data_IF_717294165074
#
_entry.id   IF_717294165074
#
_cell.length_a   1.000
_cell.length_b   1.000
_cell.length_c   1.000
_cell.angle_alpha   90.00
_cell.angle_beta   90.00
_cell.angle_gamma   90.00
#
_symmetry.space_group_name_H-M   'P 1'
#
loop_
_entity.id
_entity.type
_entity.pdbx_description
1 polymer ?
#
# COMPACT_ATOMS: atom_id res chain seq x y z
N UNK A 1 2.58 24.49 11.55
CA UNK A 1 1.18 25.44 11.02
C UNK A 1 1.89 26.83 10.76
N UNK A 2 2.06 27.74 11.36
CA UNK A 2 3.00 28.80 11.39
C UNK A 2 3.64 29.50 9.81
N UNK A 3 4.87 28.94 10.16
CA UNK A 3 5.92 28.21 9.59
C UNK A 3 5.66 28.56 8.24
N UNK A 4 5.03 27.38 7.81
CA UNK A 4 4.36 26.91 6.02
C UNK A 4 3.67 28.24 6.01
N UNK A 5 2.63 28.16 6.71
CA UNK A 5 1.58 29.54 6.01
C UNK A 5 2.54 30.76 6.08
N UNK A 6 3.95 31.08 6.66
CA UNK A 6 4.45 32.44 6.21
C UNK A 6 5.26 32.16 5.00
N UNK A 7 5.89 30.56 5.28
CA UNK A 7 6.51 30.36 3.79
C UNK A 7 5.82 30.29 2.51
N UNK A 8 4.74 29.49 2.88
CA UNK A 8 3.90 29.46 1.31
C UNK A 8 3.64 31.02 0.99
N UNK A 9 3.21 31.95 1.70
CA UNK A 9 2.54 33.28 1.69
C UNK A 9 3.49 34.25 1.04
N UNK A 10 4.93 33.69 1.04
CA UNK A 10 6.03 34.24 0.21
C UNK A 10 6.09 33.56 -1.32
N UNK A 11 5.12 32.76 -1.49
CA UNK A 11 5.60 31.96 -2.84
C UNK A 11 3.93 32.06 -4.26
N UNK A 12 3.05 32.78 -2.56
CA UNK A 12 1.74 33.17 -3.40
C UNK A 12 0.94 31.97 -3.62
N UNK A 13 0.72 31.18 -2.39
CA UNK A 13 0.30 29.68 -2.32
C UNK A 13 -0.78 30.05 -1.34
N UNK A 14 -1.35 30.97 -0.84
CA UNK A 14 -2.38 31.01 0.33
C UNK A 14 -3.58 31.11 -0.75
N UNK A 15 -4.56 30.30 -0.16
CA UNK A 15 -6.17 31.01 -0.58
C UNK A 15 -6.71 32.11 0.09
N UNK A 16 -7.06 32.98 0.00
CA UNK A 16 -7.77 33.75 0.34
C UNK A 16 -6.87 34.19 2.29
N UNK A 17 -5.43 34.51 2.26
CA UNK A 17 -4.80 34.36 3.44
C UNK A 17 -3.99 33.14 4.14
N UNK A 18 -5.01 31.78 3.76
CA UNK A 18 -5.45 30.73 4.59
C UNK A 18 -4.60 29.59 3.72
N UNK A 19 -3.92 28.55 4.67
CA UNK A 19 -3.40 27.81 4.19
C UNK A 19 -4.41 26.61 3.61
N UNK A 20 -4.21 26.25 2.51
CA UNK A 20 -5.56 25.28 2.21
C UNK A 20 -5.06 23.79 2.37
N UNK A 21 -5.70 23.23 3.22
CA UNK A 21 -5.70 21.45 3.65
C UNK A 21 -6.46 20.67 3.29
N UNK A 22 -6.38 19.94 2.13
CA UNK A 22 -7.91 19.13 2.36
C UNK A 22 -8.07 18.28 3.61
N UNK A 23 -9.71 18.58 3.52
CA UNK A 23 -10.42 17.10 4.75
C UNK A 23 -9.88 16.23 4.45
N UNK A 24 -9.39 15.81 3.51
CA UNK A 24 -9.27 14.35 3.73
C UNK A 24 -8.26 13.61 2.27
N UNK A 25 -7.53 12.90 2.59
CA UNK A 25 -6.18 12.72 1.31
C UNK A 25 -6.89 10.48 1.61
N UNK A 26 -7.08 10.37 0.53
CA UNK A 26 -7.21 9.01 0.11
C UNK A 26 -6.40 9.11 -0.81
N UNK A 27 -5.58 7.44 -0.40
CA UNK A 27 -4.57 6.55 -1.64
C UNK A 27 -5.70 5.95 -2.52
N UNK A 28 -5.15 6.07 -3.43
CA UNK A 28 -6.16 5.59 -4.52
C UNK A 28 -6.29 3.97 -4.63
N UNK A 29 -5.90 3.07 -3.79
CA UNK A 29 -6.20 1.67 -3.68
C UNK A 29 -6.93 1.46 -2.64
N UNK A 30 -7.20 2.41 -1.75
CA UNK A 30 -8.45 2.08 -0.93
C UNK A 30 -9.93 2.59 -1.80
N UNK A 31 -9.38 3.33 -3.17
CA UNK A 31 -10.86 3.67 -3.25
C UNK A 31 -10.90 2.57 -4.79
N UNK A 32 -9.99 1.96 -5.22
CA UNK A 32 -10.14 0.39 -5.95
C UNK A 32 -10.43 -0.41 -5.10
N UNK A 33 -10.45 -0.52 -4.29
CA UNK A 33 -10.76 -1.68 -3.32
C UNK A 33 -12.18 -1.38 -3.25
N UNK A 34 -12.74 -0.21 -2.79
CA UNK A 34 -14.06 0.33 -2.15
C UNK A 34 -14.75 -0.08 -3.74
N UNK A 35 -14.22 0.38 -5.09
CA UNK A 35 -15.02 -0.14 -6.16
C UNK A 35 -14.58 -1.68 -6.92
N UNK A 36 -14.07 -2.52 -6.47
CA UNK A 36 -13.40 -3.80 -6.33
C UNK A 36 -14.23 -4.46 -7.69
N UNK A 37 -15.86 -4.80 -7.24
CA UNK A 37 -16.79 -5.19 -7.54
C UNK A 37 -16.96 -4.55 -9.25
N UNK A 38 -17.21 -3.28 -9.17
CA UNK A 38 -17.83 -2.68 -10.46
C UNK A 38 -16.46 -2.93 -11.15
N UNK A 39 -15.10 -2.75 -10.58
CA UNK A 39 -13.67 -3.21 -11.67
C UNK A 39 -14.05 -4.03 -12.45
N UNK A 40 -14.57 -5.35 -11.51
CA UNK A 40 -14.58 -6.72 -11.79
C UNK A 40 -15.66 -7.01 -13.12
N UNK A 41 -16.68 -6.19 -12.75
CA UNK A 41 -17.65 -6.27 -14.20
C UNK A 41 -16.97 -5.95 -15.29
N UNK A 42 -16.04 -5.46 -15.47
CA UNK A 42 -15.35 -4.72 -16.40
C UNK A 42 -13.87 -5.72 -16.97
N UNK A 43 -13.87 -6.70 -15.77
CA UNK A 43 -12.57 -7.70 -16.43
C UNK A 43 -12.99 -8.52 -17.65
N UNK A 44 -11.48 -8.56 -18.51
CA UNK A 44 -11.45 -8.61 -20.22
C UNK A 44 -10.62 -10.16 -19.57
N UNK A 45 -9.83 -9.86 -18.52
CA UNK A 45 -8.81 -11.09 -18.86
C UNK A 45 -8.79 -11.68 -17.89
N UNK A 46 -8.87 -13.59 -17.43
CA UNK A 46 -9.25 -14.22 -16.49
C UNK A 46 -7.80 -13.54 -16.08
N UNK A 47 -7.78 -13.76 -14.03
CA UNK A 47 -6.73 -13.68 -13.56
C UNK A 47 -6.79 -15.30 -12.49
N UNK A 48 -7.59 -15.89 -12.87
CA UNK A 48 -7.50 -16.77 -12.00
C UNK A 48 -6.54 -18.18 -12.29
N UNK A 49 -5.35 -17.93 -12.66
CA UNK A 49 -4.40 -18.66 -13.00
C UNK A 49 -3.16 -17.61 -12.22
N UNK A 50 -3.45 -16.50 -11.87
CA UNK A 50 -2.33 -15.56 -11.67
C UNK A 50 -2.23 -16.10 -10.08
N UNK A 51 -0.80 -16.34 -9.41
CA UNK A 51 -0.58 -16.42 -8.19
C UNK A 51 -0.11 -14.84 -7.33
N UNK A 52 -0.65 -14.85 -6.25
CA UNK A 52 -0.07 -13.42 -5.95
C UNK A 52 0.11 -13.17 -4.36
N UNK A 53 1.65 -12.32 -4.09
CA UNK A 53 1.78 -12.16 -2.75
C UNK A 53 1.43 -10.40 -2.90
N UNK A 54 0.84 -9.22 -1.32
CA UNK A 54 0.93 -8.71 -1.29
C UNK A 54 2.44 -8.03 -0.91
N UNK A 55 2.22 -7.32 -1.17
CA UNK A 55 3.07 -5.72 -0.44
C UNK A 55 2.81 -4.68 0.22
N UNK A 56 1.88 -4.45 1.08
CA UNK A 56 1.41 -3.97 1.82
C UNK A 56 2.54 -2.71 2.22
N UNK A 57 2.47 -1.64 1.41
CA UNK A 57 3.73 0.03 1.47
C UNK A 57 3.41 0.37 3.07
N UNK A 58 4.54 0.27 4.08
CA UNK A 58 4.61 0.85 5.19
C UNK A 58 4.03 2.48 5.30
N UNK A 59 3.95 2.99 4.18
CA UNK A 59 3.31 3.90 4.65
C UNK A 59 1.57 4.26 4.45
N UNK A 60 1.35 3.39 4.11
CA UNK A 60 -0.07 3.24 3.96
C UNK A 60 -0.90 2.18 5.03
N UNK A 61 -0.13 1.81 5.98
CA UNK A 61 -0.62 1.08 6.56
C UNK A 61 0.26 0.77 8.25
N UNK A 62 1.35 0.99 8.36
CA UNK A 62 2.03 1.35 9.65
C UNK A 62 2.33 2.52 10.37
N UNK A 63 2.49 3.67 9.16
CA UNK A 63 2.82 5.02 9.51
C UNK A 63 1.10 5.55 10.01
N UNK A 64 0.54 5.62 9.62
CA UNK A 64 -0.84 5.97 10.33
C UNK A 64 -2.07 4.43 10.30
N UNK A 65 -1.77 3.89 11.47
CA UNK A 65 -2.19 2.55 11.42
C UNK A 65 -4.08 2.25 11.93
N UNK A 66 -4.50 3.99 12.53
CA UNK A 66 -5.62 4.44 12.71
C UNK A 66 -6.40 4.53 11.38
N UNK A 67 -5.98 4.92 10.11
CA UNK A 67 -6.48 4.86 8.57
C UNK A 67 -6.47 3.19 7.85
N UNK A 68 -6.10 2.32 8.42
CA UNK A 68 -5.97 0.93 7.81
C UNK A 68 -7.18 0.34 7.25
N UNK A 69 -7.70 0.26 6.36
CA UNK A 69 -8.43 -0.71 6.10
C UNK A 69 -8.24 -1.87 6.35
N UNK A 70 -8.81 -2.48 7.28
CA UNK A 70 -9.08 -4.35 6.82
C UNK A 70 -11.04 -4.39 7.35
N UNK A 71 -10.79 -5.78 6.47
CA UNK A 71 -11.94 -6.04 6.20
C UNK A 71 -12.04 -7.62 6.59
N UNK A 72 -13.08 -8.08 7.42
CA UNK A 72 -13.13 -9.71 7.60
C UNK A 72 -13.27 -10.46 6.36
N UNK A 73 -13.89 -9.78 5.10
CA UNK A 73 -14.46 -10.74 4.06
C UNK A 73 -12.86 -10.75 3.33
N UNK A 74 -11.96 -10.27 4.04
CA UNK A 74 -10.11 -9.99 2.76
C UNK A 74 -9.53 -10.90 3.92
N UNK A 75 -9.20 -12.14 3.69
CA UNK A 75 -8.45 -12.64 4.44
C UNK A 75 -8.35 -12.80 6.36
N UNK A 76 -9.99 -12.77 6.23
CA UNK A 76 -10.02 -13.03 7.40
C UNK A 76 -9.81 -11.85 8.66
N UNK A 77 -9.50 -10.75 7.90
CA UNK A 77 -9.48 -9.68 8.62
C UNK A 77 -7.71 -9.52 8.63
N UNK A 78 -7.43 -10.32 8.57
CA UNK A 78 -5.69 -10.29 8.86
C UNK A 78 -4.71 -9.78 8.46
N UNK A 79 -5.21 -9.26 7.31
CA UNK A 79 -4.44 -8.75 6.15
C UNK A 79 -4.92 -7.11 5.47
N UNK A 80 -4.32 -6.24 5.16
CA UNK A 80 -4.38 -4.88 5.12
C UNK A 80 -5.49 -5.23 3.76
N UNK A 81 -6.93 -4.83 3.97
CA UNK A 81 -7.98 -5.15 2.83
C UNK A 81 -7.75 -4.60 1.31
N UNK A 82 -6.99 -3.36 1.20
CA UNK A 82 -6.64 -2.66 -0.23
C UNK A 82 -6.58 -3.63 -1.55
N UNK A 83 -5.12 -4.03 -1.82
CA UNK A 83 -5.00 -4.45 -2.78
C UNK A 83 -5.15 -5.90 -2.67
N UNK A 84 -5.03 -6.79 -1.28
CA UNK A 84 -5.59 -8.23 -1.28
C UNK A 84 -6.86 -8.08 -1.68
N UNK A 85 -8.20 -7.55 -1.19
CA UNK A 85 -9.35 -7.60 -1.60
C UNK A 85 -9.68 -7.36 -3.18
N UNK A 86 -8.78 -6.46 -4.12
CA UNK A 86 -9.11 -6.09 -5.33
C UNK A 86 -8.47 -7.54 -5.89
N UNK A 87 -7.37 -8.22 -5.77
CA UNK A 87 -7.10 -9.15 -6.25
C UNK A 87 -7.79 -10.68 -6.06
N UNK A 88 -8.05 -10.17 -5.12
CA UNK A 88 -9.43 -11.57 -4.50
C UNK A 88 -10.82 -11.73 -5.35
N UNK A 89 -11.21 -10.22 -6.02
CA UNK A 89 -12.33 -9.66 -6.48
C UNK A 89 -11.95 -10.21 -8.25
N UNK A 90 -10.73 -9.94 -8.09
CA UNK A 90 -10.30 -9.95 -9.72
C UNK A 90 -10.12 -11.54 -10.32
N UNK A 91 -9.72 -12.67 -8.93
CA UNK A 91 -10.18 -14.03 -9.62
C UNK A 91 -8.48 -14.49 -8.97
N UNK A 92 -7.26 -13.72 -8.77
CA UNK A 92 -6.46 -14.11 -8.35
C UNK A 92 -6.40 -15.13 -7.19
N UNK A 93 -5.59 -15.87 -7.07
CA UNK A 93 -4.89 -16.38 -5.86
C UNK A 93 -4.02 -15.65 -5.13
N UNK A 94 -4.87 -15.24 -4.08
CA UNK A 94 -4.01 -14.32 -3.41
C UNK A 94 -2.98 -15.54 -1.76
N UNK A 95 -2.02 -15.14 -2.73
CA UNK A 95 -1.29 -16.21 -1.09
C UNK A 95 -0.46 -15.51 0.34
N UNK A 96 -0.61 -15.67 1.02
CA UNK A 96 0.30 -15.21 2.60
C UNK A 96 1.83 -15.53 2.49
N UNK A 97 2.09 -15.16 3.37
CA UNK A 97 3.52 -15.00 3.70
C UNK A 97 4.06 -14.68 4.80
N UNK A 98 4.86 -15.04 5.19
CA UNK A 98 5.11 -15.27 6.77
C UNK A 98 6.06 -13.37 7.34
N UNK A 99 6.60 -12.95 6.09
CA UNK A 99 7.49 -11.70 6.29
C UNK A 99 6.53 -10.76 5.66
N UNK A 100 5.17 -10.67 5.78
CA UNK A 100 4.71 -9.54 4.57
C UNK A 100 4.69 -8.23 6.03
N UNK A 101 4.14 -8.13 6.74
CA UNK A 101 4.47 -7.16 7.82
C UNK A 101 5.96 -6.24 7.73
N UNK A 102 6.81 -7.24 6.83
CA UNK A 102 8.46 -6.50 7.03
C UNK A 102 8.07 -5.45 5.98
N UNK A 103 9.57 -4.00 6.27
CA UNK A 103 9.32 -2.76 5.80
C UNK A 103 10.60 -4.24 4.65
N UNK A 104 10.03 -3.70 3.24
CA UNK A 104 11.09 -3.36 1.76
C UNK A 104 12.26 -3.17 1.72
N UNK A 105 12.70 -1.96 2.56
CA UNK A 105 14.15 -1.68 2.89
C UNK A 105 14.45 -0.33 2.30
N UNK A 106 13.14 0.36 1.31
CA UNK A 106 13.47 1.48 0.40
C UNK A 106 12.98 2.74 1.30
N UNK A 107 12.67 3.14 2.68
CA UNK A 107 12.18 4.23 2.98
C UNK A 107 13.37 5.25 3.42
N UNK A 108 12.90 6.29 3.83
CA UNK A 108 14.37 6.94 4.38
C UNK A 108 15.16 7.44 3.96
N UNK A 109 15.17 7.20 2.83
CA UNK A 109 16.48 7.45 2.14
C UNK A 109 17.90 6.18 1.99
N UNK A 110 17.46 4.58 2.65
CA UNK A 110 18.41 4.07 3.04
C UNK A 110 18.75 3.74 1.56
N UNK A 111 17.32 3.30 0.50
CA UNK A 111 18.29 3.15 -1.03
C UNK A 111 19.59 4.29 -1.21
N UNK A 112 19.94 5.25 -0.40
CA UNK A 112 20.91 5.91 -1.31
C UNK A 112 21.63 5.83 -0.45
N UNK A 113 21.81 5.86 1.20
CA UNK A 113 22.83 5.64 2.39
C UNK A 113 22.91 4.49 2.49
N UNK A 114 22.26 3.64 2.38
CA UNK A 114 22.78 1.86 2.91
C UNK A 114 22.42 1.01 2.02
N UNK A 115 22.33 1.03 0.61
CA UNK A 115 21.92 -0.08 -0.29
C UNK A 115 22.12 -1.56 0.01
N UNK A 116 23.36 -2.16 0.94
CA UNK A 116 22.92 -3.50 0.87
C UNK A 116 22.09 -3.74 2.32
N UNK A 117 21.49 -2.87 3.09
CA UNK A 117 20.21 -2.70 3.65
C UNK A 117 19.07 -3.08 3.38
N UNK A 118 18.86 -2.35 2.46
CA UNK A 118 17.71 -2.28 1.30
C UNK A 118 17.87 -3.29 0.58
N UNK A 119 18.94 -3.57 0.13
CA UNK A 119 18.47 -5.03 -0.64
C UNK A 119 18.29 -6.77 0.30
N UNK A 120 18.89 -6.46 1.84
CA UNK A 120 18.88 -7.18 2.75
C UNK A 120 17.42 -7.43 2.81
N UNK A 121 16.68 -6.68 2.94
CA UNK A 121 15.35 -6.78 3.20
C UNK A 121 14.40 -6.88 2.16
N UNK A 122 14.88 -6.14 0.70
CA UNK A 122 13.83 -6.36 -0.32
C UNK A 122 14.17 -7.93 -0.65
N UNK A 123 15.30 -8.74 -0.96
CA UNK A 123 15.41 -9.34 -1.82
C UNK A 123 15.22 -10.58 -0.47
N UNK A 124 15.78 -10.52 0.44
CA UNK A 124 16.12 -11.99 1.31
C UNK A 124 15.03 -11.83 2.46
N UNK A 125 14.47 -10.69 3.10
CA UNK A 125 13.25 -11.14 3.90
C UNK A 125 12.05 -10.87 3.26
N UNK A 126 11.55 -10.11 1.81
CA UNK A 126 10.65 -10.10 1.20
C UNK A 126 10.61 -11.53 -0.03
N UNK A 127 11.15 -11.06 -0.95
CA UNK A 127 11.08 -11.42 -1.97
C UNK A 127 11.38 -12.99 -2.04
N UNK A 128 12.64 -13.23 -1.44
CA UNK A 128 12.82 -14.88 -1.32
C UNK A 128 11.69 -15.53 -0.26
N UNK A 129 11.15 -15.50 0.75
CA UNK A 129 10.49 -15.47 1.26
C UNK A 129 8.89 -15.91 0.88
N UNK A 130 8.45 -15.13 -0.10
CA UNK A 130 7.36 -14.53 -0.67
C UNK A 130 7.55 -15.49 -1.90
N UNK A 131 8.14 -16.01 -2.40
CA UNK A 131 8.32 -17.02 -3.60
C UNK A 131 8.62 -17.74 -3.04
N UNK A 132 9.11 -18.79 -1.64
CA UNK A 132 9.10 -19.88 -1.41
C UNK A 132 7.95 -20.56 -0.87
N UNK A 133 7.35 -19.31 -0.27
CA UNK A 133 6.16 -19.71 0.74
C UNK A 133 4.70 -19.83 -0.17
N UNK A 134 4.99 -18.72 -1.30
CA UNK A 134 3.92 -19.23 -2.32
C UNK A 134 4.20 -20.52 -3.19
N UNK A 135 5.14 -20.70 -3.27
CA UNK A 135 5.59 -22.47 -3.83
C UNK A 135 5.50 -23.99 -2.78
N UNK A 136 4.90 -23.59 -1.79
CA UNK A 136 4.85 -24.70 -0.74
C UNK A 136 3.10 -24.94 -0.74
#
# INVERSE_FOLDING_TARGET
REQVKKILGKLGRLVDGKLLIPEEIVHYSEWLHVMRERIAEHRVIDCGNIRATVHPACHVHKMVPEDVLYDDTVMDGNRVAVSTGLLQTLGAEVIDYSTWYDCCGFGFRHIIGEREFTRSFAIDRKIKVAVEEAHS
#
